data_IF_058226964838
#
_entry.id   IF_058226964838
#
_cell.length_a   1.000
_cell.length_b   1.000
_cell.length_c   1.000
_cell.angle_alpha   90.00
_cell.angle_beta   90.00
_cell.angle_gamma   90.00
#
_symmetry.space_group_name_H-M   'P 1'
#
loop_
_entity.id
_entity.type
_entity.pdbx_description
1 polymer ?
#
# COMPACT_ATOMS: atom_id res chain seq x y z
N UNK A 1 -9.12 -22.57 -10.43
CA UNK A 1 -8.79 -21.21 -9.93
C UNK A 1 -7.71 -20.75 -10.47
N UNK A 2 -8.26 -19.73 -11.09
CA UNK A 2 -6.54 -18.89 -11.78
C UNK A 2 -5.22 -18.94 -11.24
N UNK A 3 -4.42 -19.22 -11.48
CA UNK A 3 -2.94 -19.20 -10.67
C UNK A 3 -2.81 -17.72 -11.25
N UNK A 4 -3.71 -16.93 -10.42
CA UNK A 4 -2.66 -15.27 -10.30
C UNK A 4 -1.27 -15.13 -9.77
N UNK A 5 -0.24 -15.51 -10.28
CA UNK A 5 1.08 -16.05 -9.65
C UNK A 5 1.69 -14.61 -8.87
N UNK A 6 1.03 -13.60 -9.23
CA UNK A 6 0.98 -12.26 -8.22
C UNK A 6 0.06 -11.27 -8.18
N UNK A 7 0.00 -10.15 -7.46
CA UNK A 7 -1.44 -9.48 -7.39
C UNK A 7 -0.35 -8.29 -7.09
N UNK A 8 -0.51 -6.82 -7.97
CA UNK A 8 0.10 -5.33 -6.84
C UNK A 8 -1.22 -4.73 -7.37
N UNK A 9 -1.20 -3.77 -6.18
CA UNK A 9 -2.28 -2.72 -5.60
C UNK A 9 -1.43 -1.60 -5.92
N UNK A 10 -2.02 -0.76 -6.43
CA UNK A 10 -1.56 1.06 -6.72
C UNK A 10 -2.77 1.45 -5.81
N UNK A 11 -1.94 2.69 -4.93
CA UNK A 11 -2.45 3.40 -4.21
C UNK A 11 -2.08 4.81 -4.12
N UNK A 12 -2.92 5.67 -5.51
CA UNK A 12 -2.48 7.09 -5.99
C UNK A 12 -2.67 7.79 -3.98
N UNK A 13 -2.34 8.48 -3.52
CA UNK A 13 -2.42 9.63 -2.13
C UNK A 13 -2.43 10.86 -2.61
N UNK A 14 -3.04 12.01 -2.43
CA UNK A 14 -2.64 13.09 -2.61
C UNK A 14 -3.49 14.18 -0.66
N UNK A 15 -2.39 14.31 -0.07
CA UNK A 15 -2.40 15.08 1.15
C UNK A 15 -3.40 13.81 2.32
N UNK A 16 -3.27 12.61 2.42
CA UNK A 16 -3.59 11.73 3.10
C UNK A 16 -2.82 11.14 4.40
N UNK A 17 -2.18 11.61 4.71
CA UNK A 17 -1.41 11.53 6.31
C UNK A 17 -2.21 10.68 7.09
N UNK A 18 -3.80 11.30 7.26
CA UNK A 18 -4.75 10.89 8.29
C UNK A 18 -5.38 9.42 7.56
N UNK A 19 -5.46 9.30 6.70
CA UNK A 19 -6.51 8.19 6.39
C UNK A 19 -5.63 6.90 6.19
N UNK A 20 -4.25 7.15 5.31
CA UNK A 20 -3.37 6.57 4.52
C UNK A 20 -2.80 4.92 5.53
N UNK A 21 -2.40 5.83 6.50
CA UNK A 21 -2.49 4.49 7.56
C UNK A 21 -3.74 3.52 7.75
N UNK A 22 -4.70 3.57 7.85
CA UNK A 22 -5.76 2.67 7.93
C UNK A 22 -6.34 2.18 6.60
N UNK A 23 -5.55 2.45 5.24
CA UNK A 23 -5.99 2.21 4.04
C UNK A 23 -4.55 1.06 4.14
N UNK A 24 -3.69 1.28 4.85
CA UNK A 24 -2.33 0.39 4.13
C UNK A 24 -2.55 -0.76 5.01
N UNK A 25 -3.21 -0.60 6.32
CA UNK A 25 -3.15 -1.55 6.95
C UNK A 25 -4.51 -2.93 6.93
N UNK A 26 -5.75 -1.84 6.40
CA UNK A 26 -6.58 -2.76 5.69
C UNK A 26 -6.05 -3.66 4.11
N UNK A 27 -4.96 -3.07 3.34
CA UNK A 27 -4.47 -3.88 2.54
C UNK A 27 -3.55 -4.72 2.64
N UNK A 28 -2.52 -4.57 3.66
CA UNK A 28 -1.85 -5.82 3.96
C UNK A 28 -2.84 -6.87 5.02
N UNK A 29 -3.84 -6.66 5.62
CA UNK A 29 -4.61 -7.24 6.27
C UNK A 29 -5.40 -8.49 5.07
N UNK A 30 -5.54 -7.52 4.22
CA UNK A 30 -6.04 -8.23 2.60
C UNK A 30 -5.68 -9.29 1.87
N UNK A 31 -4.31 -9.00 1.93
CA UNK A 31 -2.87 -9.54 1.37
C UNK A 31 -2.61 -10.94 1.83
N UNK A 32 -2.94 -10.67 3.29
CA UNK A 32 -2.81 -12.35 4.06
C UNK A 32 -4.16 -13.44 3.39
N UNK A 33 -5.18 -12.82 2.83
CA UNK A 33 -6.41 -13.57 2.88
C UNK A 33 -6.26 -14.32 1.32
N UNK A 34 -5.65 -13.91 0.45
CA UNK A 34 -5.16 -15.18 -0.90
C UNK A 34 -4.16 -15.39 -1.06
N UNK A 35 -3.98 -16.59 -1.87
CA UNK A 35 -3.40 -17.24 -2.20
C UNK A 35 -1.54 -16.70 -3.10
N UNK A 36 -1.98 -15.88 -3.75
CA UNK A 36 -1.25 -14.75 -4.26
C UNK A 36 -0.04 -13.93 -3.56
N UNK A 37 1.29 -14.14 -3.75
CA UNK A 37 1.73 -12.90 -3.38
C UNK A 37 1.27 -11.18 -3.71
N UNK A 38 1.30 -10.81 -2.73
CA UNK A 38 0.58 -8.74 -3.02
C UNK A 38 1.81 -7.53 -2.83
N UNK A 39 1.59 -6.90 -3.71
CA UNK A 39 2.93 -5.90 -3.47
C UNK A 39 1.96 -4.85 -3.55
N UNK A 40 2.15 -3.52 -2.40
CA UNK A 40 1.50 -2.50 -2.41
C UNK A 40 2.55 -1.25 -2.88
N UNK A 41 1.72 -0.60 -4.00
CA UNK A 41 2.68 0.76 -4.24
C UNK A 41 1.59 1.94 -4.12
N UNK A 42 2.54 2.65 -2.96
CA UNK A 42 1.91 4.10 -2.98
C UNK A 42 2.51 5.03 -4.10
N UNK A 43 1.42 5.58 -4.43
CA UNK A 43 2.60 6.96 -5.21
C UNK A 43 1.83 8.12 -4.45
N UNK A 44 2.98 8.74 -4.00
CA UNK A 44 2.80 10.18 -3.41
C UNK A 44 2.75 11.58 -4.50
N UNK A 45 0.91 11.80 -4.84
CA UNK A 45 0.48 12.44 -5.84
C UNK A 45 1.02 14.08 -6.01
N UNK A 46 2.11 14.10 -5.31
CA UNK A 46 2.78 15.82 -4.79
C UNK A 46 1.94 16.17 -3.91
N UNK A 47 2.12 15.36 -2.92
CA UNK A 47 2.13 15.33 -1.81
C UNK A 47 2.76 16.84 -0.69
N UNK A 48 2.26 17.14 0.19
CA UNK A 48 2.90 17.92 0.95
C UNK A 48 2.34 18.06 2.61
N UNK A 49 1.77 17.04 2.80
CA UNK A 49 1.24 16.81 3.90
C UNK A 49 2.22 16.11 5.53
N UNK A 50 3.16 15.58 4.59
CA UNK A 50 4.19 14.61 5.10
C UNK A 50 3.77 13.03 5.00
N UNK A 51 3.05 13.08 4.16
CA UNK A 51 2.36 11.38 3.96
C UNK A 51 3.66 10.12 3.25
N UNK A 52 5.04 10.98 3.56
CA UNK A 52 5.88 10.20 3.36
C UNK A 52 7.18 9.69 4.36
N UNK A 53 6.86 10.35 5.58
CA UNK A 53 6.91 9.69 6.88
C UNK A 53 6.50 8.35 7.35
N UNK A 54 5.54 8.05 6.09
CA UNK A 54 4.60 6.88 6.84
C UNK A 54 5.92 5.31 5.79
N UNK A 55 6.41 5.64 5.50
CA UNK A 55 7.59 4.92 4.59
C UNK A 55 8.04 4.24 5.14
N UNK A 56 7.80 2.86 5.43
CA UNK A 56 8.57 1.89 5.95
C UNK A 56 7.72 1.38 7.46
N UNK A 57 7.00 1.95 7.70
CA UNK A 57 5.94 1.47 8.61
C UNK A 57 4.94 0.26 8.05
N UNK A 58 5.07 -0.13 7.58
CA UNK A 58 4.01 -1.02 6.58
C UNK A 58 4.69 -2.87 6.62
N UNK A 59 5.93 -2.92 6.48
CA UNK A 59 6.45 -4.11 5.91
C UNK A 59 7.16 -3.77 4.79
N UNK A 60 8.04 -4.82 4.29
CA UNK A 60 8.61 -4.81 3.14
C UNK A 60 7.89 -5.00 1.73
N UNK A 61 6.53 -5.71 1.61
CA UNK A 61 5.59 -5.29 0.79
C UNK A 61 4.82 -4.31 0.39
N UNK A 62 4.92 -2.99 1.06
CA UNK A 62 4.56 -1.74 1.05
C UNK A 62 5.68 -0.73 0.43
N UNK A 63 5.50 0.27 -0.48
CA UNK A 63 6.72 0.72 -1.10
C UNK A 63 6.30 1.89 -1.71
N UNK A 64 6.50 3.23 -0.93
CA UNK A 64 5.80 4.71 -1.30
C UNK A 64 6.92 5.30 -2.51
N UNK A 65 6.65 5.67 -3.87
CA UNK A 65 6.85 6.39 -5.07
C UNK A 65 6.27 7.85 -4.98
#
# INVERSE_FOLDING_TARGET
MSDTARAVVVVPAHNELEHLPRCLRALTTAALCVPAPVTTIVVLDSSDDGSDVLAGEFGPDVHFI
#
